data_IF_835977038891
#
_entry.id   IF_835977038891
#
_cell.length_a   1.000
_cell.length_b   1.000
_cell.length_c   1.000
_cell.angle_alpha   90.00
_cell.angle_beta   90.00
_cell.angle_gamma   90.00
#
_symmetry.space_group_name_H-M   'P 1'
#
loop_
_entity.id
_entity.type
_entity.pdbx_description
1 polymer ?
#
# COMPACT_ATOMS: atom_id res chain seq x y z
N UNK A 1 0.48 -15.71 -3.69
CA UNK A 1 0.03 -14.39 -4.03
C UNK A 1 -1.02 -13.46 -3.15
N UNK A 2 -0.26 -12.29 -3.46
CA UNK A 2 -0.89 -11.23 -2.43
C UNK A 2 -2.05 -10.42 -3.37
N UNK A 3 -3.40 -10.49 -2.13
CA UNK A 3 -4.14 -10.07 -2.63
C UNK A 3 -4.75 -8.79 -1.93
N UNK A 4 -4.76 -7.45 -2.29
CA UNK A 4 -5.04 -6.17 -1.83
C UNK A 4 -6.31 -5.92 -2.06
N UNK A 5 -7.64 -6.39 -0.98
CA UNK A 5 -8.92 -5.25 -1.50
C UNK A 5 -8.47 -3.85 -0.63
N UNK A 6 -9.50 -2.99 -1.52
CA UNK A 6 -9.94 -1.40 -1.01
C UNK A 6 -8.11 -1.12 -0.75
N UNK A 7 -7.56 -1.31 -1.95
CA UNK A 7 -6.13 -0.48 -2.21
C UNK A 7 -6.32 1.28 -1.97
N UNK A 8 -7.20 1.63 -2.50
CA UNK A 8 -7.90 3.44 -1.94
C UNK A 8 -8.01 3.75 -0.79
N UNK A 9 -8.16 2.74 0.38
CA UNK A 9 -7.69 2.63 1.37
C UNK A 9 -6.75 3.06 2.35
N UNK A 10 -5.18 2.35 1.96
CA UNK A 10 -3.66 3.12 1.74
C UNK A 10 -3.17 3.63 0.89
N UNK A 11 -3.84 3.61 -0.25
CA UNK A 11 -3.47 4.91 -1.47
C UNK A 11 -4.28 6.40 -1.41
N UNK A 12 -4.44 6.71 -0.76
CA UNK A 12 -5.75 7.86 -0.44
C UNK A 12 -4.23 9.02 -0.45
N UNK A 13 -4.09 9.89 -1.99
CA UNK A 13 -2.67 10.20 -2.30
C UNK A 13 -2.13 11.00 -1.09
N UNK A 14 -0.73 11.38 -1.44
CA UNK A 14 -0.07 12.38 -0.89
C UNK A 14 -0.08 12.88 -0.59
N UNK A 15 -1.04 13.72 -0.30
CA UNK A 15 -1.24 15.20 -0.41
C UNK A 15 -1.07 16.31 0.42
N UNK A 16 -0.26 16.96 0.39
CA UNK A 16 0.17 18.10 1.04
C UNK A 16 -0.89 18.94 1.96
N UNK A 17 -0.78 18.06 3.28
CA UNK A 17 -2.34 18.65 3.66
C UNK A 17 -2.03 18.08 5.52
N UNK A 18 -1.91 18.94 6.12
CA UNK A 18 -2.30 18.57 7.62
C UNK A 18 -0.84 17.65 8.23
N UNK A 19 0.18 18.29 8.93
CA UNK A 19 0.93 17.32 9.63
C UNK A 19 0.39 16.97 11.00
N UNK A 20 -0.12 15.33 11.47
CA UNK A 20 -0.91 15.18 12.62
C UNK A 20 -1.61 14.10 13.02
N UNK A 21 -1.70 13.65 11.86
CA UNK A 21 -2.46 12.51 12.07
C UNK A 21 -2.58 10.94 11.38
N UNK A 22 -1.24 11.24 10.71
CA UNK A 22 -0.57 10.00 9.72
C UNK A 22 0.29 9.06 10.32
N UNK A 23 0.32 8.63 11.27
CA UNK A 23 1.19 7.60 11.74
C UNK A 23 0.84 6.24 11.38
N UNK A 24 -0.14 5.69 12.03
CA UNK A 24 -0.27 4.28 11.32
C UNK A 24 -0.97 4.19 10.09
N UNK A 25 -1.09 4.84 9.11
CA UNK A 25 -1.07 4.39 7.84
C UNK A 25 -0.14 4.15 7.15
N UNK A 26 1.12 5.28 7.40
CA UNK A 26 1.66 5.43 6.91
C UNK A 26 3.28 4.12 7.19
N UNK A 27 2.85 3.64 8.55
CA UNK A 27 3.74 2.90 9.06
C UNK A 27 3.16 1.16 8.49
N UNK A 28 1.85 1.21 8.07
CA UNK A 28 1.40 -0.25 7.62
C UNK A 28 1.58 -0.18 6.43
N UNK A 29 1.80 0.82 5.57
CA UNK A 29 1.98 0.94 4.10
C UNK A 29 3.80 0.85 4.38
N UNK A 30 4.58 1.14 4.78
CA UNK A 30 5.88 0.96 4.88
C UNK A 30 6.43 -0.56 5.97
N UNK A 31 5.49 -0.99 6.40
CA UNK A 31 5.79 -2.52 6.51
C UNK A 31 5.81 -3.52 5.68
N UNK A 32 4.20 -2.75 4.47
CA UNK A 32 4.11 -3.44 3.31
C UNK A 32 5.37 -3.28 2.37
N UNK A 33 5.97 -2.39 2.30
CA UNK A 33 6.96 -2.60 1.60
C UNK A 33 8.58 -2.87 2.10
N UNK A 34 8.68 -3.00 3.20
CA UNK A 34 9.66 -4.07 3.62
C UNK A 34 9.80 -5.64 3.36
N UNK A 35 8.37 -5.83 4.06
CA UNK A 35 8.24 -6.75 3.66
C UNK A 35 8.14 -7.45 1.74
N UNK A 36 7.93 -6.80 0.90
CA UNK A 36 8.01 -6.25 -0.27
C UNK A 36 9.58 -6.96 -0.57
N UNK A 37 10.26 -6.00 -0.30
CA UNK A 37 11.90 -5.82 -0.79
C UNK A 37 12.46 -7.07 0.50
N UNK A 38 11.79 -7.86 1.04
CA UNK A 38 12.57 -9.38 1.75
C UNK A 38 12.01 -10.40 0.62
N UNK A 39 11.04 -10.29 -0.57
CA UNK A 39 10.92 -11.63 -1.53
C UNK A 39 12.22 -11.19 -2.41
N UNK A 40 13.44 -12.24 -2.51
CA UNK A 40 14.33 -12.34 -3.21
C UNK A 40 13.80 -12.38 -4.57
N UNK A 41 14.67 -12.42 -5.57
CA UNK A 41 14.23 -12.89 -7.17
C UNK A 41 13.76 -13.80 -7.62
N UNK A 42 13.82 -14.87 -6.80
CA UNK A 42 13.86 -16.16 -7.07
C UNK A 42 12.03 -16.65 -6.57
N UNK A 43 11.17 -15.61 -5.68
CA UNK A 43 10.03 -15.91 -5.97
C UNK A 43 9.50 -14.96 -6.72
N UNK A 44 8.58 -16.23 -6.81
CA UNK A 44 7.66 -15.63 -7.67
C UNK A 44 5.97 -15.09 -6.93
N UNK A 45 6.20 -14.03 -6.62
CA UNK A 45 4.91 -13.17 -6.25
C UNK A 45 4.06 -12.34 -6.90
N UNK A 46 3.12 -12.87 -7.10
CA UNK A 46 2.00 -12.00 -7.92
C UNK A 46 1.24 -10.97 -6.69
N UNK A 47 1.38 -9.85 -6.95
CA UNK A 47 0.62 -8.97 -5.92
C UNK A 47 -0.67 -8.42 -6.67
N UNK A 48 -1.59 -8.75 -6.56
CA UNK A 48 -2.78 -8.12 -7.07
C UNK A 48 -3.53 -6.98 -6.22
N UNK A 49 -3.87 -6.02 -6.76
CA UNK A 49 -4.90 -5.14 -5.84
C UNK A 49 -6.08 -4.55 -6.54
N UNK A 50 -7.35 -5.01 -5.93
CA UNK A 50 -8.78 -4.49 -6.07
C UNK A 50 -8.88 -2.96 -5.39
N UNK A 51 -9.95 -2.34 -5.96
CA UNK A 51 -10.10 -0.97 -5.64
C UNK A 51 -11.80 -0.56 -6.33
N UNK A 52 -11.95 0.62 -5.02
CA UNK A 52 -13.49 0.59 -5.49
C UNK A 52 -13.47 2.04 -6.33
N UNK A 53 -12.71 2.93 -5.89
CA UNK A 53 -12.06 4.16 -6.60
C UNK A 53 -10.97 4.28 -7.32
N UNK A 54 -10.90 3.85 -8.53
CA UNK A 54 -9.57 3.98 -9.15
C UNK A 54 -9.79 5.41 -9.79
N UNK A 55 -10.59 6.17 -9.49
CA UNK A 55 -9.82 7.61 -9.75
C UNK A 55 -9.35 8.26 -8.96
N UNK A 56 -9.03 7.77 -7.34
CA UNK A 56 -8.14 8.24 -6.52
C UNK A 56 -7.29 7.98 -6.00
N UNK A 57 -6.67 6.64 -6.82
CA UNK A 57 -5.13 6.60 -6.56
C UNK A 57 -3.88 6.60 -7.30
#
# INVERSE_FOLDING_TARGET
MIFIDELDALGKTRGSGMPGGHDEREQTLNALLVEMDGFGSDQSVIVMGATNRPETL
#
